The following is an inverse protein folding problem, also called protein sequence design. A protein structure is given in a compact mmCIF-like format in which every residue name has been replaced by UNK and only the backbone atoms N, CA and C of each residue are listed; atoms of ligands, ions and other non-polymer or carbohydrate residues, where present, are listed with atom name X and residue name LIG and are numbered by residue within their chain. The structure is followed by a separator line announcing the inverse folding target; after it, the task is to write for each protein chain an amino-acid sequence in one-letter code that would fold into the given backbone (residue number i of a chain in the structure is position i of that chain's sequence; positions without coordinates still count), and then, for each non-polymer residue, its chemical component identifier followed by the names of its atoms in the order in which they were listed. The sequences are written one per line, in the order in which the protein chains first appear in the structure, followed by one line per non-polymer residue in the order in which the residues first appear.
data_IF_282823918292
#
_entry.id   IF_282823918292
#
_cell.length_a   1.000
_cell.length_b   1.000
_cell.length_c   1.000
_cell.angle_alpha   90.00
_cell.angle_beta   90.00
_cell.angle_gamma   90.00
#
_symmetry.space_group_name_H-M   'P 1'
#
loop_
_entity.id
_entity.type
_entity.pdbx_description
1 polymer ?
#
# COMPACT_ATOMS: atom_id res chain seq x y z
N UNK A 1 -19.08 17.91 14.78
CA UNK A 1 -18.51 16.74 14.79
C UNK A 1 -19.39 15.75 15.74
N UNK A 2 -20.25 16.00 16.15
CA UNK A 2 -21.14 15.02 17.45
C UNK A 2 -22.04 15.06 16.18
N UNK A 3 -22.85 15.77 15.68
CA UNK A 3 -23.87 15.65 14.41
C UNK A 3 -23.62 15.10 13.15
N UNK A 4 -22.38 14.84 12.46
CA UNK A 4 -21.74 14.30 11.86
C UNK A 4 -21.92 12.44 12.04
N UNK A 5 -21.28 12.32 13.57
CA UNK A 5 -21.34 10.61 14.14
C UNK A 5 -23.09 10.46 14.47
N UNK A 6 -24.15 11.12 14.52
CA UNK A 6 -25.25 11.07 15.07
C UNK A 6 -26.21 10.55 13.83
N UNK A 7 -25.63 11.44 12.66
CA UNK A 7 -26.23 11.05 11.18
C UNK A 7 -26.15 9.49 10.48
N UNK A 8 -24.57 9.00 10.53
CA UNK A 8 -24.21 7.50 10.28
C UNK A 8 -25.52 6.55 11.66
N UNK A 9 -25.64 7.02 12.89
CA UNK A 9 -25.95 6.15 13.82
C UNK A 9 -27.41 5.88 13.68
N UNK A 10 -28.19 6.53 12.36
CA UNK A 10 -29.84 5.75 12.35
C UNK A 10 -29.90 4.51 11.85
N UNK A 11 -29.12 3.51 11.47
CA UNK A 11 -28.95 2.17 10.85
C UNK A 11 -28.66 1.65 12.16
N UNK A 12 -27.78 1.74 13.66
CA UNK A 12 -27.80 1.27 14.39
C UNK A 12 -28.60 1.01 15.71
N UNK A 13 -29.74 2.03 15.74
CA UNK A 13 -30.43 2.65 16.78
C UNK A 13 -31.15 1.13 17.55
N UNK A 14 -30.99 0.50 16.69
CA UNK A 14 -31.82 -1.15 16.85
C UNK A 14 -30.90 -2.54 17.36
N UNK A 15 -29.45 -1.59 17.09
CA UNK A 15 -28.65 -3.18 17.05
C UNK A 15 -28.48 -3.19 18.33
N UNK A 16 -28.33 -4.76 18.78
CA UNK A 16 -28.24 -5.78 20.36
C UNK A 16 -26.99 -5.05 20.58
N UNK A 17 -25.91 -5.37 19.96
CA UNK A 17 -24.27 -4.65 20.42
C UNK A 17 -24.04 -3.95 19.21
N UNK A 18 -22.87 -3.16 19.33
CA UNK A 18 -22.56 -2.17 18.67
C UNK A 18 -20.98 -2.25 18.31
N UNK A 19 -20.37 -2.15 17.27
CA UNK A 19 -18.57 -2.50 16.86
C UNK A 19 -18.05 -1.17 16.37
N UNK A 20 -16.83 -0.56 17.31
CA UNK A 20 -16.31 0.35 16.64
C UNK A 20 -15.08 -0.29 16.37
N UNK A 21 -14.58 0.04 14.76
CA UNK A 21 -13.43 -0.01 14.22
C UNK A 21 -12.61 1.05 13.98
N UNK A 22 -11.65 1.65 14.37
CA UNK A 22 -10.84 2.33 14.01
C UNK A 22 -10.00 2.20 12.53
N UNK A 23 -10.34 3.11 11.56
CA UNK A 23 -9.89 3.12 9.74
C UNK A 23 -9.09 3.53 9.78
N UNK A 24 -7.96 2.50 9.52
CA UNK A 24 -6.38 3.14 9.08
C UNK A 24 -5.88 1.78 8.07
N UNK A 25 -4.92 1.77 7.04
CA UNK A 25 -4.32 0.95 6.00
C UNK A 25 -3.56 -0.04 7.36
N UNK A 26 -3.65 -0.55 8.31
CA UNK A 26 -2.57 -1.52 9.03
C UNK A 26 -3.87 -2.40 9.79
N UNK A 27 -3.46 -3.86 9.67
CA UNK A 27 -3.85 -5.00 10.50
C UNK A 27 -3.59 -4.70 11.79
N UNK A 28 -3.78 -5.99 12.42
CA UNK A 28 -3.81 -5.49 13.90
C UNK A 28 -4.39 -4.53 14.83
N UNK A 29 -5.66 -3.99 14.26
CA UNK A 29 -5.81 -2.96 15.33
C UNK A 29 -6.35 -2.88 16.41
N UNK A 30 -6.98 -4.77 16.51
CA UNK A 30 -7.55 -4.91 18.13
C UNK A 30 -6.50 -4.77 19.26
N UNK A 31 -5.32 -5.36 18.53
CA UNK A 31 -4.14 -5.51 19.80
C UNK A 31 -3.41 -3.94 19.38
N UNK A 32 -3.80 -2.87 18.74
CA UNK A 32 -2.89 -1.88 19.02
C UNK A 32 -3.05 -1.00 19.99
N UNK A 33 -2.17 0.37 20.04
CA UNK A 33 -2.60 1.47 21.12
C UNK A 33 -2.90 2.65 20.74
N UNK A 34 -3.49 3.57 21.09
CA UNK A 34 -3.54 4.90 21.08
C UNK A 34 -1.87 5.63 21.61
N UNK A 35 -2.11 6.77 21.01
CA UNK A 35 -1.57 7.67 22.27
C UNK A 35 -2.59 8.43 23.27
N UNK A 36 -3.21 8.24 23.03
CA UNK A 36 -4.41 9.11 23.78
C UNK A 36 -3.89 7.87 25.22
N UNK A 37 -3.81 6.69 24.96
CA UNK A 37 -4.04 5.68 26.22
C UNK A 37 -4.73 4.39 26.26
N UNK A 38 -5.57 4.48 25.04
CA UNK A 38 -6.60 3.71 24.93
C UNK A 38 -5.99 2.89 24.21
N UNK A 39 -6.58 1.25 24.37
CA UNK A 39 -5.87 -0.05 24.24
C UNK A 39 -7.00 -0.59 23.41
N UNK A 40 -6.61 -0.76 22.14
CA UNK A 40 -7.29 -1.56 20.91
C UNK A 40 -7.60 -0.44 20.04
N UNK A 41 -7.76 -0.78 18.67
CA UNK A 41 -9.09 0.14 17.81
C UNK A 41 -9.91 -0.48 17.51
N UNK A 42 -10.72 -1.87 18.15
CA UNK A 42 -11.72 -2.68 17.73
C UNK A 42 -12.31 -2.37 19.45
N UNK A 43 -13.76 -1.86 19.05
CA UNK A 43 -14.51 -2.40 20.92
C UNK A 43 -16.13 -1.97 20.44
N UNK A 44 -16.48 -3.62 21.65
CA UNK A 44 -17.81 -3.53 21.53
C UNK A 44 -18.62 -2.81 23.01
N UNK A 45 -19.83 -2.51 22.01
CA UNK A 45 -20.42 -1.54 23.18
C UNK A 45 -21.97 -1.88 23.05
N UNK A 46 -22.81 -2.29 24.17
CA UNK A 46 -24.45 -1.92 24.02
C UNK A 46 -25.00 -1.02 24.30
N UNK A 47 -24.19 0.10 24.86
CA UNK A 47 -24.55 1.54 25.19
C UNK A 47 -24.25 2.43 24.14
N UNK A 48 -24.99 3.28 23.58
CA UNK A 48 -24.71 3.66 22.31
C UNK A 48 -24.25 5.19 22.62
N UNK A 49 -24.07 5.96 23.93
CA UNK A 49 -23.40 6.96 24.46
C UNK A 49 -22.36 6.48 24.67
N UNK A 50 -21.43 5.43 24.56
CA UNK A 50 -20.39 5.01 24.73
C UNK A 50 -20.09 5.43 23.57
N UNK A 51 -20.26 4.90 22.37
CA UNK A 51 -19.74 4.78 21.46
C UNK A 51 -18.89 6.59 20.82
N UNK A 52 -19.97 7.62 21.51
CA UNK A 52 -19.76 8.72 21.20
C UNK A 52 -17.86 9.06 21.91
N UNK A 53 -17.73 8.53 22.95
CA UNK A 53 -16.59 8.36 23.98
C UNK A 53 -16.00 7.36 23.63
N UNK A 54 -15.92 6.37 22.80
CA UNK A 54 -14.90 5.57 22.62
C UNK A 54 -14.33 6.60 20.96
N UNK A 55 -15.34 7.35 20.33
CA UNK A 55 -14.78 7.97 18.50
C UNK A 55 -14.31 9.06 19.39
N UNK A 56 -14.09 9.65 20.30
CA UNK A 56 -13.32 10.70 20.31
C UNK A 56 -11.79 10.69 21.40
N UNK A 57 -11.70 9.67 21.88
CA UNK A 57 -10.30 8.99 22.30
C UNK A 57 -9.52 8.20 21.38
N UNK A 58 -10.52 8.19 19.88
CA UNK A 58 -9.83 7.47 18.50
C UNK A 58 -9.77 8.37 17.40
N UNK A 59 -10.38 9.30 17.14
CA UNK A 59 -10.20 10.05 16.32
C UNK A 59 -9.62 11.19 16.36
N UNK A 60 -8.48 11.55 15.73
CA UNK A 60 -7.29 12.41 16.10
C UNK A 60 -6.33 12.11 17.05
N UNK A 61 -5.77 11.21 17.01
CA UNK A 61 -4.59 9.99 17.58
C UNK A 61 -4.27 9.02 16.57
N UNK A 62 -3.02 9.02 17.38
CA UNK A 62 -2.35 7.65 16.22
C UNK A 62 -2.47 6.50 17.22
N UNK A 63 -2.93 5.56 16.02
CA UNK A 63 -2.72 4.32 16.44
C UNK A 63 -1.68 3.11 16.12
N UNK A 64 -1.08 2.95 17.43
CA UNK A 64 0.55 2.23 16.59
C UNK A 64 -0.50 0.68 16.67
N UNK A 65 0.20 -0.17 15.75
CA UNK A 65 0.18 -1.83 15.92
C UNK A 65 1.11 -2.36 14.83
N UNK A 66 1.38 -3.70 14.96
CA UNK A 66 2.24 -4.54 14.98
C UNK A 66 2.65 -4.07 13.36
N UNK A 67 1.72 -3.85 12.56
CA UNK A 67 2.07 -3.23 11.10
C UNK A 67 2.26 -1.76 10.77
N UNK A 68 2.00 -0.85 11.68
CA UNK A 68 2.24 0.76 11.82
C UNK A 68 3.92 0.70 11.94
N UNK A 69 4.38 2.40 11.24
CA UNK A 69 5.78 2.90 12.28
C UNK A 69 5.23 3.00 13.92
N UNK A 70 6.48 3.22 14.65
CA UNK A 70 6.34 3.04 15.98
C UNK A 70 5.68 4.26 16.60
N UNK A 71 5.07 5.42 16.14
CA UNK A 71 4.60 6.72 16.19
C UNK A 71 3.03 6.23 15.79
N UNK A 72 2.83 5.23 15.06
CA UNK A 72 1.42 4.64 14.98
C UNK A 72 0.84 5.27 13.61
N UNK A 73 -0.52 5.29 13.49
CA UNK A 73 -0.76 6.18 11.96
C UNK A 73 -2.53 6.74 12.50
N UNK A 74 -2.80 8.31 12.37
CA UNK A 74 -3.51 9.50 12.79
C UNK A 74 -4.75 8.57 12.40
N UNK A 75 -5.94 8.50 13.40
CA UNK A 75 -7.14 7.88 12.89
C UNK A 75 -7.66 9.35 12.56
N UNK A 76 -8.51 9.35 11.08
CA UNK A 76 -9.05 10.26 11.15
C UNK A 76 -10.75 9.96 11.14
N UNK A 77 -11.25 8.08 10.78
CA UNK A 77 -12.40 7.82 10.64
C UNK A 77 -12.30 6.89 11.54
N UNK A 78 -13.68 6.10 12.21
CA UNK A 78 -14.09 4.97 12.59
C UNK A 78 -15.22 4.46 11.57
N UNK A 79 -15.69 3.35 11.64
CA UNK A 79 -16.70 2.73 11.33
C UNK A 79 -17.22 2.31 12.59
N UNK A 80 -18.90 2.44 12.66
CA UNK A 80 -19.64 2.00 13.25
C UNK A 80 -20.63 1.04 12.60
N UNK A 81 -20.98 -0.34 13.35
CA UNK A 81 -21.69 -1.38 12.34
C UNK A 81 -22.36 -1.70 13.75
N UNK A 82 -23.11 -2.64 13.12
CA UNK A 82 -23.84 -3.74 14.33
C UNK A 82 -22.83 -5.03 14.33
N UNK A 83 -22.61 -5.41 15.82
CA UNK A 83 -22.18 -6.18 16.18
C UNK A 83 -22.92 -7.71 16.04
N UNK A 84 -22.31 -8.93 15.10
CA UNK A 84 -23.11 -10.00 15.21
C UNK A 84 -22.09 -11.14 15.93
N UNK A 85 -22.81 -11.95 16.26
CA UNK A 85 -22.40 -13.25 16.96
C UNK A 85 -21.63 -14.20 15.96
N UNK A 86 -20.28 -14.37 16.26
CA UNK A 86 -19.42 -15.43 15.24
C UNK A 86 -19.15 -16.50 15.94
N UNK A 87 -20.39 -17.82 15.41
CA UNK A 87 -19.96 -18.62 15.56
C UNK A 87 -18.72 -19.66 15.32
N UNK A 88 -18.11 -18.84 13.91
CA UNK A 88 -16.58 -19.40 13.23
C UNK A 88 -16.20 -18.94 12.19
N UNK A 89 -15.26 -18.51 12.28
CA UNK A 89 -14.07 -17.57 11.93
C UNK A 89 -13.15 -18.66 10.73
N UNK A 90 -12.85 -18.14 9.80
CA UNK A 90 -12.14 -18.26 8.07
C UNK A 90 -11.58 -17.32 7.79
N UNK A 91 -10.63 -17.75 6.75
CA UNK A 91 -10.27 -16.85 5.78
C UNK A 91 -10.15 -16.71 4.35
N UNK A 92 -10.56 -16.02 3.60
CA UNK A 92 -10.84 -15.97 2.34
C UNK A 92 -10.18 -14.99 1.40
N UNK A 93 -9.00 -14.98 0.80
CA UNK A 93 -8.96 -14.05 -0.15
C UNK A 93 -8.87 -14.38 -1.81
N UNK A 94 -9.14 -13.40 -2.36
CA UNK A 94 -8.88 -13.20 -3.59
C UNK A 94 -7.69 -12.62 -4.16
N UNK A 95 -6.63 -12.80 -4.91
CA UNK A 95 -5.44 -12.02 -5.60
C UNK A 95 -4.72 -12.47 -6.94
N UNK A 96 -4.18 -11.76 -7.31
CA UNK A 96 -3.64 -11.61 -8.41
C UNK A 96 -2.32 -12.27 -8.20
N UNK A 97 -1.68 -13.90 -8.79
CA UNK A 97 -0.35 -14.60 -8.34
C UNK A 97 0.22 -14.83 -9.88
N UNK A 98 1.44 -14.24 -10.09
CA UNK A 98 1.95 -14.19 -11.13
C UNK A 98 2.73 -15.33 -11.58
N UNK A 99 2.76 -16.68 -10.40
CA UNK A 99 3.30 -17.99 -10.51
C UNK A 99 1.98 -18.81 -11.20
N UNK A 100 0.70 -18.29 -11.27
CA UNK A 100 -0.77 -18.83 -12.05
C UNK A 100 -0.72 -18.32 -12.92
N UNK A 101 -0.48 -16.80 -13.59
CA UNK A 101 -0.56 -15.92 -14.64
C UNK A 101 -2.37 -15.61 -14.74
N UNK A 102 -2.76 -15.49 -13.12
CA UNK A 102 -3.94 -15.23 -12.92
C UNK A 102 -4.53 -14.65 -11.97
N UNK A 103 -6.23 -14.55 -11.81
CA UNK A 103 -6.64 -14.58 -9.80
C UNK A 103 -6.38 -15.98 -9.48
N UNK A 104 -5.88 -16.11 -8.05
CA UNK A 104 -6.16 -17.51 -7.47
C UNK A 104 -7.13 -17.04 -5.95
N UNK A 105 -7.57 -17.53 -5.93
CA UNK A 105 -8.75 -17.62 -4.38
C UNK A 105 -7.88 -18.30 -3.48
N UNK A 106 -7.47 -18.31 -2.06
CA UNK A 106 -6.69 -18.89 -0.76
C UNK A 106 -7.78 -18.79 0.10
N UNK A 107 -7.96 -19.92 1.15
CA UNK A 107 -8.60 -19.87 1.64
C UNK A 107 -8.16 -20.72 3.05
N UNK A 108 -8.98 -20.30 4.35
CA UNK A 108 -8.01 -21.36 5.63
C UNK A 108 -9.25 -21.10 6.69
N UNK A 109 -9.80 -22.23 7.09
CA UNK A 109 -10.80 -22.82 8.29
C UNK A 109 -10.55 -22.13 9.29
N UNK A 110 -8.97 -21.50 9.51
CA UNK A 110 -8.46 -20.86 10.51
C UNK A 110 -8.51 -19.37 10.39
N UNK A 111 -9.33 -18.36 10.56
CA UNK A 111 -9.77 -16.80 10.39
C UNK A 111 -9.40 -16.46 11.18
N UNK A 112 -9.64 -15.12 11.74
CA UNK A 112 -9.50 -13.73 12.77
C UNK A 112 -8.31 -14.03 13.46
N UNK A 113 -6.75 -14.65 12.81
CA UNK A 113 -5.54 -14.68 12.75
C UNK A 113 -4.80 -13.93 11.74
N UNK A 114 -3.22 -13.86 12.08
CA UNK A 114 -2.40 -13.96 11.16
C UNK A 114 -2.29 -14.92 10.15
N UNK A 115 -2.54 -14.80 8.90
CA UNK A 115 -2.46 -15.91 7.88
C UNK A 115 -1.63 -15.85 7.36
N UNK A 116 -0.18 -15.15 7.92
CA UNK A 116 1.35 -15.67 7.24
C UNK A 116 1.82 -16.74 8.22
N UNK A 117 1.16 -16.84 10.00
CA UNK A 117 1.62 -17.44 10.93
C UNK A 117 1.10 -18.95 10.35
N UNK A 118 0.01 -18.60 10.22
CA UNK A 118 -1.13 -20.44 9.99
C UNK A 118 0.00 -20.86 8.95
N UNK A 119 0.21 -20.04 7.71
CA UNK A 119 0.50 -20.77 6.40
C UNK A 119 1.84 -21.11 6.59
N UNK A 120 2.58 -20.46 7.84
CA UNK A 120 4.04 -20.97 8.26
C UNK A 120 4.64 -22.29 9.76
N UNK A 121 2.90 -22.33 9.96
CA UNK A 121 3.18 -23.27 11.44
C UNK A 121 2.34 -24.41 10.62
N UNK A 122 0.93 -24.39 9.51
CA UNK A 122 0.26 -25.25 9.37
C UNK A 122 -0.36 -24.87 7.41
N UNK A 123 0.73 -25.13 7.38
CA UNK A 123 0.77 -25.13 5.47
C UNK A 123 -0.71 -25.91 4.60
N UNK A 124 -0.82 -26.64 4.85
CA UNK A 124 -1.81 -28.41 5.15
C UNK A 124 -3.24 -27.52 5.27
N UNK A 125 -3.30 -26.09 5.86
CA UNK A 125 -4.65 -25.66 5.87
C UNK A 125 -4.91 -24.26 4.95
N UNK A 126 -3.64 -24.24 3.73
CA UNK A 126 -3.58 -23.26 3.53
C UNK A 126 -4.62 -23.57 1.98
N UNK A 127 -5.71 -23.13 1.34
CA UNK A 127 -6.31 -24.16 0.20
C UNK A 127 -6.08 -23.10 -0.89
N UNK A 128 -5.77 -23.71 -2.11
CA UNK A 128 -5.72 -22.49 -3.52
C UNK A 128 -6.73 -23.49 -4.46
N UNK A 129 -7.11 -21.94 -5.32
CA UNK A 129 -8.42 -22.46 -6.42
C UNK A 129 -7.64 -21.48 -7.46
N UNK A 130 -7.11 -22.04 -8.27
CA UNK A 130 -6.71 -21.00 -9.27
C UNK A 130 -7.92 -20.73 -11.02
N UNK A 131 -8.31 -20.10 -10.82
CA UNK A 131 -9.47 -19.13 -11.82
C UNK A 131 -8.53 -18.87 -13.18
N UNK A 132 -9.00 -19.50 -14.10
CA UNK A 132 -8.80 -19.42 -15.24
C UNK A 132 -9.40 -18.01 -15.85
N UNK A 133 -9.02 -16.58 -16.76
CA UNK A 133 -9.16 -15.25 -16.49
C UNK A 133 -10.12 -15.25 -17.91
N UNK A 134 -10.79 -16.69 -18.50
CA UNK A 134 -11.38 -16.28 -19.81
C UNK A 134 -12.73 -17.42 -19.30
N UNK A 135 -12.85 -18.06 -18.62
CA UNK A 135 -13.71 -19.13 -17.84
C UNK A 135 -14.69 -18.47 -16.86
N UNK A 136 -13.64 -18.04 -15.73
CA UNK A 136 -13.69 -16.94 -14.64
C UNK A 136 -14.74 -18.52 -13.66
N UNK A 137 -14.84 -18.14 -12.26
CA UNK A 137 -15.10 -19.03 -11.51
C UNK A 137 -16.11 -19.81 -11.45
N UNK A 138 -16.10 -21.09 -11.87
CA UNK A 138 -16.80 -21.62 -11.72
C UNK A 138 -17.88 -22.55 -10.49
N UNK A 139 -19.05 -23.11 -10.31
CA UNK A 139 -19.89 -23.52 -9.04
C UNK A 139 -18.85 -24.61 -8.59
N UNK A 140 -18.25 -25.60 -9.90
CA UNK A 140 -17.10 -26.79 -8.74
C UNK A 140 -16.39 -26.12 -7.38
N UNK A 141 -15.62 -25.22 -8.06
CA UNK A 141 -14.42 -24.41 -7.78
C UNK A 141 -14.93 -23.46 -6.51
N UNK A 142 -15.44 -23.04 -6.15
CA UNK A 142 -16.79 -22.27 -5.18
C UNK A 142 -17.09 -23.00 -4.02
N UNK A 143 -17.83 -24.35 -4.39
CA UNK A 143 -17.75 -25.07 -3.70
C UNK A 143 -17.26 -25.77 -3.27
N UNK A 144 -16.01 -26.32 -3.36
CA UNK A 144 -15.03 -26.86 -2.84
C UNK A 144 -13.91 -25.55 -2.27
N UNK A 145 -13.72 -24.89 -2.81
CA UNK A 145 -13.66 -23.76 -1.44
C UNK A 145 -14.36 -23.82 -0.52
N UNK A 146 -15.28 -24.04 -0.34
CA UNK A 146 -16.64 -23.64 0.65
C UNK A 146 -16.08 -24.72 1.58
N UNK A 147 -16.29 -25.91 1.20
CA UNK A 147 -15.97 -27.21 1.60
C UNK A 147 -14.21 -27.12 2.91
N UNK A 148 -13.50 -27.06 1.61
CA UNK A 148 -11.70 -27.02 2.22
C UNK A 148 -12.22 -26.24 3.71
N UNK A 149 -12.85 -24.80 3.75
CA UNK A 149 -13.37 -23.92 4.69
C UNK A 149 -14.02 -23.79 6.04
N UNK A 150 -14.38 -25.44 5.79
CA UNK A 150 -15.60 -26.13 6.82
C UNK A 150 -16.84 -25.79 6.70
N UNK A 151 -17.70 -25.06 5.39
CA UNK A 151 -18.88 -24.92 5.74
C UNK A 151 -19.65 -26.01 4.68
N UNK A 152 -20.63 -26.36 5.88
CA UNK A 152 -21.56 -27.90 5.71
C UNK A 152 -23.11 -27.50 5.41
N UNK A 153 -23.55 -28.28 4.64
CA UNK A 153 -25.09 -28.47 4.20
C UNK A 153 -25.30 -27.02 3.85
N UNK A 154 -26.54 -26.37 3.94
CA UNK A 154 -27.35 -24.99 3.36
C UNK A 154 -25.81 -24.27 3.90
N UNK A 155 -25.12 -24.32 4.19
CA UNK A 155 -23.73 -23.05 4.40
C UNK A 155 -22.65 -23.42 3.47
N UNK A 156 -22.75 -24.35 3.40
CA UNK A 156 -21.43 -24.52 1.85
C UNK A 156 -22.16 -23.91 0.88
N UNK A 157 -23.13 -23.69 0.48
CA UNK A 157 -23.90 -22.91 -0.81
C UNK A 157 -23.71 -21.47 -0.79
N UNK A 158 -24.38 -20.94 0.75
CA UNK A 158 -24.28 -19.57 1.03
C UNK A 158 -22.41 -19.12 0.66
N UNK A 159 -21.94 -19.55 1.45
CA UNK A 159 -20.87 -19.58 1.60
C UNK A 159 -19.60 -19.26 -0.48
N UNK A 160 -20.62 -20.78 -1.09
CA UNK A 160 -20.33 -20.71 -2.69
C UNK A 160 -20.66 -19.13 -3.52
N UNK A 161 -21.67 -18.79 -3.22
CA UNK A 161 -22.37 -17.97 -3.71
C UNK A 161 -21.64 -16.91 -3.16
N UNK A 162 -21.39 -15.98 -2.15
CA UNK A 162 -20.49 -15.42 -1.60
C UNK A 162 -19.16 -15.22 -2.00
N UNK A 163 -18.25 -16.50 -2.00
CA UNK A 163 -17.26 -16.23 -2.40
C UNK A 163 -17.67 -16.32 -4.01
N UNK A 164 -18.47 -16.57 -5.38
CA UNK A 164 -18.01 -16.06 -6.79
C UNK A 164 -18.78 -14.24 -6.83
N UNK A 165 -19.97 -14.01 -5.89
CA UNK A 165 -19.73 -12.45 -5.25
C UNK A 165 -18.32 -11.82 -5.10
N UNK A 166 -17.70 -12.34 -4.50
CA UNK A 166 -16.04 -11.44 -3.71
C UNK A 166 -15.10 -11.67 -5.28
N UNK A 167 -15.65 -12.16 -6.11
CA UNK A 167 -14.75 -12.77 -7.24
C UNK A 167 -15.55 -11.59 -7.97
N UNK A 168 -16.84 -11.64 -8.55
CA UNK A 168 -17.13 -10.81 -9.39
C UNK A 168 -16.87 -9.25 -9.01
N UNK A 169 -17.17 -8.59 -7.46
CA UNK A 169 -16.51 -7.79 -7.02
C UNK A 169 -14.65 -7.37 -7.21
N UNK A 170 -14.31 -8.20 -6.86
CA UNK A 170 -13.12 -8.18 -7.58
C UNK A 170 -12.19 -7.58 -9.16
N UNK A 171 -13.57 -8.26 -9.67
CA UNK A 171 -13.02 -7.82 -10.86
C UNK A 171 -13.41 -6.22 -11.87
N UNK A 172 -14.91 -6.27 -10.98
CA UNK A 172 -15.58 -5.24 -11.53
C UNK A 172 -15.11 -3.94 -10.83
N UNK A 173 -13.75 -3.79 -9.94
CA UNK A 173 -13.26 -2.75 -9.28
C UNK A 173 -12.20 -2.75 -9.48
N UNK A 174 -11.75 -3.52 -10.61
CA UNK A 174 -9.82 -3.87 -10.58
C UNK A 174 -9.05 -3.78 -9.33
N UNK A 175 -9.50 -4.82 -8.52
CA UNK A 175 -8.89 -5.36 -7.34
C UNK A 175 -7.71 -5.98 -7.98
N UNK A 176 -6.22 -5.96 -7.12
CA UNK A 176 -4.99 -6.64 -7.16
C UNK A 176 -5.78 -7.65 -6.08
N UNK A 177 -6.37 -7.22 -4.95
CA UNK A 177 -6.28 -8.50 -3.83
C UNK A 177 -7.61 -7.81 -3.31
N UNK A 178 -8.48 -8.67 -2.74
CA UNK A 178 -9.65 -8.60 -1.91
C UNK A 178 -9.53 -9.69 -0.91
N UNK A 179 -9.13 -9.30 0.43
CA UNK A 179 -9.15 -10.47 1.51
C UNK A 179 -10.08 -10.05 2.87
N UNK A 180 -10.74 -11.00 3.15
CA UNK A 180 -11.56 -11.27 4.10
C UNK A 180 -11.11 -12.00 5.28
N UNK A 181 -10.88 -11.16 6.18
CA UNK A 181 -10.46 -12.20 7.37
C UNK A 181 -10.94 -11.09 8.74
N UNK A 182 -12.33 -12.03 9.82
CA UNK A 182 -13.29 -13.03 9.05
C UNK A 182 -13.84 -13.07 7.96
N UNK A 183 -13.85 -14.20 7.40
CA UNK A 183 -15.19 -14.48 6.42
C UNK A 183 -15.81 -15.87 7.57
N UNK A 184 -16.90 -15.54 7.65
CA UNK A 184 -17.07 -16.39 8.95
C UNK A 184 -19.17 -16.34 8.86
N UNK A 185 -19.07 -17.47 9.82
CA UNK A 185 -20.49 -17.69 10.22
C UNK A 185 -20.91 -17.17 11.32
N UNK A 186 -21.97 -16.95 11.32
CA UNK A 186 -23.07 -16.71 12.71
C UNK A 186 -23.78 -17.75 13.25
N UNK A 187 -23.81 -17.03 14.62
CA UNK A 187 -24.80 -18.00 15.28
C UNK A 187 -26.24 -18.22 15.07
N UNK A 188 -26.64 -17.46 13.58
CA UNK A 188 -28.20 -17.55 13.64
C UNK A 188 -27.63 -18.38 11.99
N UNK A 189 -26.74 -18.87 11.52
CA UNK A 189 -26.26 -19.38 10.73
C UNK A 189 -26.24 -18.69 9.28
N UNK A 190 -25.77 -17.54 9.16
CA UNK A 190 -25.79 -16.84 8.05
C UNK A 190 -24.06 -16.83 7.92
N UNK A 191 -23.69 -17.04 6.32
CA UNK A 191 -22.41 -16.54 5.93
C UNK A 191 -21.85 -15.23 5.20
N UNK A 192 -20.79 -14.65 6.58
CA UNK A 192 -20.72 -13.02 5.52
C UNK A 192 -19.42 -12.47 6.25
N UNK A 193 -19.22 -11.80 5.47
CA UNK A 193 -17.77 -10.63 5.26
C UNK A 193 -17.47 -10.00 6.39
N UNK A 194 -16.99 -9.80 7.52
CA UNK A 194 -16.74 -9.32 8.47
C UNK A 194 -16.45 -8.32 8.69
N UNK A 195 -14.55 -8.11 7.85
CA UNK A 195 -13.81 -7.10 7.86
C UNK A 195 -13.53 -7.88 6.24
N UNK A 196 -12.95 -6.60 5.36
CA UNK A 196 -12.69 -6.66 4.29
C UNK A 196 -11.22 -5.61 4.25
N UNK A 197 -10.17 -6.10 3.01
CA UNK A 197 -9.12 -5.20 3.21
C UNK A 197 -8.99 -5.50 1.39
N UNK A 198 -9.00 -4.54 0.62
CA UNK A 198 -8.74 -4.22 -0.52
C UNK A 198 -7.48 -3.37 -1.16
N UNK A 199 -6.88 -3.92 -2.29
CA UNK A 199 -6.23 -3.03 -3.15
C UNK A 199 -6.64 -3.29 -4.42
N UNK A 200 -6.27 -2.18 -4.99
CA UNK A 200 -6.50 -1.62 -6.13
C UNK A 200 -4.99 -1.22 -7.03
N UNK A 201 -6.07 -1.78 -8.33
CA UNK A 201 -4.66 -1.52 -9.83
C UNK A 201 -4.85 -0.24 -9.74
N UNK A 202 -3.69 0.40 -9.34
CA UNK A 202 -3.38 2.29 -9.88
C UNK A 202 -3.65 2.49 -11.40
N UNK A 203 -3.06 1.61 -11.92
CA UNK A 203 -3.61 1.76 -13.49
C UNK A 203 -4.72 1.61 -13.89
N UNK A 204 -5.63 1.35 -13.14
CA UNK A 204 -7.24 1.17 -12.97
C UNK A 204 -7.62 2.81 -12.53
N UNK A 205 -7.04 3.38 -12.09
CA UNK A 205 -8.12 4.32 -11.95
C UNK A 205 -8.51 5.57 -12.64
N UNK A 206 -7.83 5.73 -14.35
CA UNK A 206 -8.93 6.44 -15.32
C UNK A 206 -10.41 5.82 -15.72
N UNK A 207 -10.63 4.55 -15.39
CA UNK A 207 -11.84 3.80 -15.06
C UNK A 207 -12.81 3.92 -13.66
N UNK A 208 -12.42 3.81 -12.66
CA UNK A 208 -12.47 3.74 -11.14
C UNK A 208 -12.56 4.83 -10.45
N UNK A 209 -12.61 5.88 -10.64
CA UNK A 209 -12.28 7.40 -10.36
C UNK A 209 -13.27 7.46 -8.89
N UNK A 210 -14.27 6.92 -8.90
CA UNK A 210 -15.20 7.08 -7.54
C UNK A 210 -14.47 6.38 -6.31
N UNK A 211 -13.66 4.71 -6.90
CA UNK A 211 -12.91 4.56 -6.01
C UNK A 211 -11.85 5.14 -5.40
N UNK A 212 -11.04 5.85 -5.94
CA UNK A 212 -9.46 6.47 -6.23
C UNK A 212 -10.22 8.17 -5.73
N UNK A 213 -11.45 8.35 -5.70
CA UNK A 213 -11.94 9.50 -5.15
C UNK A 213 -11.81 9.18 -3.44
N UNK A 214 -11.97 8.05 -3.15
CA UNK A 214 -12.19 7.57 -1.57
C UNK A 214 -10.60 7.23 -0.64
N UNK A 215 -9.96 7.57 -1.11
CA UNK A 215 -8.57 7.36 -1.33
C UNK A 215 -7.88 8.47 -0.25
N UNK A 216 -7.56 7.98 0.82
CA UNK A 216 -6.98 9.02 2.34
C UNK A 216 -6.02 9.53 2.44
N UNK A 217 -5.35 10.44 1.33
CA UNK A 217 -3.77 10.63 0.87
C UNK A 217 -3.42 11.43 2.20
N UNK A 218 -4.08 11.59 2.98
CA UNK A 218 -3.51 12.25 4.66
C UNK A 218 -2.67 10.99 5.22
N UNK A 219 -2.61 9.55 4.92
CA UNK A 219 -1.98 8.67 5.42
C UNK A 219 -0.72 8.56 4.04
N UNK A 220 -0.60 8.76 3.64
CA UNK A 220 0.67 8.79 3.01
C UNK A 220 1.55 9.81 2.96
N UNK A 221 2.84 9.83 2.69
CA UNK A 221 3.85 10.54 3.31
C UNK A 221 4.19 11.77 2.33
N UNK A 222 4.34 12.94 3.13
CA UNK A 222 3.55 14.15 2.48
C UNK A 222 4.66 14.64 1.10
N UNK A 223 5.71 14.05 0.95
CA UNK A 223 7.01 14.04 -0.18
C UNK A 223 6.17 12.92 -1.23
N UNK A 224 5.77 12.07 -0.96
CA UNK A 224 5.04 11.37 -2.24
C UNK A 224 3.70 11.93 -2.29
N UNK A 225 2.56 12.00 -1.71
CA UNK A 225 1.70 13.21 -1.93
C UNK A 225 2.37 14.53 -2.91
N UNK A 226 3.32 15.33 -2.41
CA UNK A 226 3.67 16.04 -3.16
C UNK A 226 4.13 15.74 -5.18
N UNK A 227 5.14 14.19 -5.20
CA UNK A 227 5.52 14.20 -6.37
C UNK A 227 4.26 13.61 -7.02
N UNK A 228 3.13 12.88 -6.60
CA UNK A 228 2.16 12.38 -7.41
C UNK A 228 1.61 13.79 -8.27
N UNK A 229 1.61 14.85 -7.73
CA UNK A 229 1.40 16.13 -8.23
C UNK A 229 1.67 16.40 -9.67
N UNK A 230 3.12 15.86 -9.97
CA UNK A 230 3.68 16.27 -10.99
C UNK A 230 3.89 14.79 -11.42
N UNK A 231 3.22 13.78 -11.32
CA UNK A 231 3.39 12.42 -12.12
C UNK A 231 4.42 11.52 -11.85
N UNK A 232 5.17 11.63 -10.88
CA UNK A 232 6.26 10.80 -10.42
C UNK A 232 6.09 9.84 -9.28
N UNK A 233 6.64 8.49 -9.65
CA UNK A 233 6.25 7.71 -8.62
C UNK A 233 7.59 7.50 -7.91
N UNK A 234 7.67 8.21 -6.52
CA UNK A 234 8.08 8.12 -5.64
C UNK A 234 7.99 7.74 -4.30
N UNK A 235 8.87 6.88 -3.51
CA UNK A 235 8.73 6.29 -2.74
C UNK A 235 10.01 6.70 -1.84
N UNK A 236 9.84 6.63 -0.46
CA UNK A 236 10.62 7.02 0.69
C UNK A 236 11.40 6.16 1.36
N UNK A 237 12.61 5.82 1.25
CA UNK A 237 13.71 4.63 1.99
C UNK A 237 14.39 5.25 2.85
N UNK A 238 14.72 4.43 3.93
CA UNK A 238 15.72 5.05 4.99
C UNK A 238 17.43 5.16 4.70
N UNK A 239 17.81 5.57 3.42
CA UNK A 239 19.10 5.78 2.98
C UNK A 239 19.74 6.98 2.69
N UNK A 240 20.42 7.50 2.32
CA UNK A 240 21.45 8.82 2.02
C UNK A 240 21.68 8.70 0.47
N UNK A 241 21.78 8.09 -0.11
CA UNK A 241 21.74 8.03 -1.72
C UNK A 241 20.35 7.85 -2.55
N UNK A 242 20.09 9.23 -2.83
CA UNK A 242 18.79 9.43 -4.18
C UNK A 242 19.16 8.81 -5.05
N UNK A 243 17.74 8.49 -5.39
CA UNK A 243 17.87 7.86 -6.84
C UNK A 243 17.05 8.76 -8.07
N UNK A 244 17.69 8.83 -8.84
CA UNK A 244 16.65 9.39 -9.64
C UNK A 244 16.89 8.59 -11.90
N UNK A 245 15.68 7.97 -12.02
CA UNK A 245 15.71 6.95 -12.86
C UNK A 245 14.54 6.75 -13.66
N UNK A 246 14.26 6.33 -15.01
CA UNK A 246 13.30 6.38 -15.71
C UNK A 246 13.06 4.53 -15.75
N UNK A 247 11.74 4.17 -15.53
CA UNK A 247 11.72 2.78 -15.57
C UNK A 247 11.63 2.36 -14.21
N UNK A 248 10.42 1.56 -13.90
CA UNK A 248 10.12 0.66 -12.23
C UNK A 248 11.69 -0.17 -12.41
N UNK A 249 11.92 -1.27 -13.21
CA UNK A 249 12.40 -2.31 -13.20
C UNK A 249 13.73 -1.81 -13.26
N UNK A 250 14.28 -0.84 -13.99
CA UNK A 250 15.82 0.13 -13.68
C UNK A 250 15.72 0.96 -12.17
N UNK A 251 14.74 1.56 -11.93
CA UNK A 251 15.02 2.02 -10.58
C UNK A 251 15.32 0.67 -9.01
N UNK A 252 14.22 -0.25 -9.68
CA UNK A 252 14.67 -1.52 -8.48
C UNK A 252 15.93 -1.74 -8.42
N UNK A 253 16.77 -2.18 -9.97
CA UNK A 253 17.77 -2.39 -9.61
C UNK A 253 19.11 -1.50 -9.83
N UNK A 254 18.81 -0.47 -10.08
CA UNK A 254 19.82 1.01 -9.36
C UNK A 254 19.67 0.81 -7.95
N UNK A 255 18.73 0.05 -6.84
CA UNK A 255 18.45 0.34 -5.83
C UNK A 255 19.25 -1.34 -5.09
N UNK A 256 18.90 -1.89 -5.95
CA UNK A 256 20.22 -3.03 -5.40
C UNK A 256 21.21 -2.89 -5.41
N UNK A 257 22.13 -1.91 -7.07
CA UNK A 257 23.26 -2.19 -7.25
C UNK A 257 23.81 -1.44 -5.80
N UNK A 258 22.87 0.04 -5.30
CA UNK A 258 23.55 0.68 -3.96
C UNK A 258 23.69 -0.23 -2.88
N UNK A 259 22.68 -1.29 -2.66
CA UNK A 259 22.83 -1.77 -1.47
C UNK A 259 24.17 -3.04 -1.55
N UNK A 260 23.95 -3.38 -2.87
CA UNK A 260 25.25 -4.88 -3.03
C UNK A 260 26.56 -4.22 -3.27
N UNK A 261 26.79 -2.69 -3.26
CA UNK A 261 28.35 -1.98 -3.35
C UNK A 261 28.26 -1.54 -1.55
N UNK A 262 27.29 -1.28 -0.40
CA UNK A 262 27.08 -1.24 0.69
C UNK A 262 26.61 0.09 1.05
N UNK A 263 26.18 0.72 -0.23
CA UNK A 263 25.18 1.96 0.28
C UNK A 263 23.45 1.78 0.44
N UNK A 264 23.30 2.83 1.08
CA UNK A 264 21.78 2.87 1.00
C UNK A 264 20.98 3.78 0.63
N UNK A 265 19.65 3.33 -0.28
CA UNK A 265 19.14 3.87 -1.37
C UNK A 265 18.00 4.87 -0.29
N UNK A 266 18.10 6.05 -0.34
CA UNK A 266 17.07 7.14 -0.19
C UNK A 266 15.63 7.35 -0.20
N UNK A 267 15.58 6.53 -1.58
CA UNK A 267 14.46 6.53 -2.24
C UNK A 267 14.19 5.98 -3.31
N UNK A 268 13.42 5.24 -3.86
CA UNK A 268 12.96 5.16 -5.12
C UNK A 268 11.81 6.36 -6.19
N UNK A 269 12.77 6.53 -7.35
CA UNK A 269 11.74 7.22 -7.44
C UNK A 269 11.75 6.74 -9.56
N UNK A 270 10.95 6.41 -10.17
CA UNK A 270 10.67 6.64 -11.55
C UNK A 270 10.03 7.90 -11.99
N UNK A 271 10.33 8.41 -13.31
CA UNK A 271 10.48 9.88 -13.88
C UNK A 271 9.21 9.30 -14.99
N UNK A 272 8.73 7.66 -15.63
CA UNK A 272 8.61 7.57 -16.74
C UNK A 272 8.98 7.64 -17.87
N UNK A 273 8.42 7.38 -18.84
CA UNK A 273 8.70 7.71 -20.64
C UNK A 273 8.65 8.29 -20.91
N UNK A 274 7.88 9.43 -20.72
CA UNK A 274 7.30 10.71 -21.09
C UNK A 274 7.44 11.71 -20.51
N UNK A 275 8.75 11.89 -19.60
CA UNK A 275 9.19 12.72 -18.90
C UNK A 275 9.55 14.63 -19.18
N UNK A 276 8.86 15.45 -18.84
CA UNK A 276 9.31 16.76 -19.58
C UNK A 276 10.07 17.68 -18.27
N UNK A 277 11.34 18.70 -18.93
CA UNK A 277 11.99 19.52 -18.22
C UNK A 277 11.27 19.80 -16.77
N UNK A 278 10.13 20.18 -16.55
CA UNK A 278 9.96 20.99 -15.49
C UNK A 278 9.21 19.36 -14.25
N UNK A 279 9.39 18.31 -14.76
CA UNK A 279 8.64 16.81 -13.75
C UNK A 279 10.50 16.89 -13.39
N UNK A 280 11.51 16.88 -14.33
CA UNK A 280 12.93 16.75 -14.22
C UNK A 280 13.52 17.83 -12.56
N UNK A 281 13.21 18.83 -12.82
CA UNK A 281 13.29 19.85 -12.04
C UNK A 281 12.79 19.49 -10.85
N UNK A 282 11.06 19.57 -10.88
CA UNK A 282 10.40 19.14 -9.16
C UNK A 282 10.46 18.00 -8.91
N UNK A 283 11.65 16.75 -9.75
CA UNK A 283 12.02 15.91 -9.21
C UNK A 283 13.08 16.02 -8.23
N UNK A 284 14.10 16.88 -8.67
CA UNK A 284 15.33 17.21 -7.86
C UNK A 284 14.73 17.76 -7.07
N UNK A 285 14.29 19.02 -6.78
CA UNK A 285 13.94 19.91 -5.89
C UNK A 285 13.14 18.88 -4.35
N UNK A 286 12.21 17.73 -5.07
CA UNK A 286 12.02 16.76 -3.86
C UNK A 286 12.90 16.16 -3.23
N UNK A 287 14.45 15.41 -3.65
CA UNK A 287 15.22 14.84 -3.77
C UNK A 287 15.96 15.73 -2.88
N UNK A 288 15.87 16.66 -2.89
CA UNK A 288 16.84 17.98 -2.07
C UNK A 288 16.60 18.45 -0.93
N UNK A 289 14.69 18.32 -0.93
CA UNK A 289 14.07 18.74 0.18
C UNK A 289 14.52 17.61 1.51
N UNK A 290 14.42 16.55 1.32
CA UNK A 290 15.04 15.42 2.06
C UNK A 290 16.18 16.00 2.55
N UNK A 291 16.80 15.79 3.74
CA UNK A 291 18.00 15.94 4.81
C UNK A 291 18.68 14.99 5.16
N UNK A 292 18.11 13.87 4.63
CA UNK A 292 18.84 12.37 4.70
C UNK A 292 19.60 12.44 3.73
N UNK A 293 19.62 13.26 2.59
CA UNK A 293 20.40 12.95 1.18
C UNK A 293 21.51 13.45 1.14
N UNK A 294 22.58 12.16 0.99
CA UNK A 294 24.36 13.23 1.26
C UNK A 294 24.49 12.94 -0.37
N UNK A 295 24.07 11.84 -1.93
CA UNK A 295 24.56 11.97 -2.77
C UNK A 295 23.06 11.54 -3.80
N UNK A 296 22.86 12.16 -4.90
CA UNK A 296 22.42 11.84 -5.92
C UNK A 296 23.16 10.93 -6.73
N UNK A 297 22.37 9.92 -7.11
CA UNK A 297 22.69 8.75 -8.64
C UNK A 297 21.36 9.34 -9.66
N UNK A 298 21.87 9.77 -10.57
CA UNK A 298 20.92 9.85 -11.99
C UNK A 298 21.37 8.77 -12.69
N UNK A 299 20.34 7.66 -13.39
CA UNK A 299 20.15 6.50 -14.27
C UNK A 299 19.30 6.70 -14.60
N UNK A 300 19.64 7.02 -16.44
CA UNK A 300 18.81 6.97 -17.33
C UNK A 300 19.30 6.15 -18.55
N UNK A 301 18.27 5.58 -18.95
CA UNK A 301 18.09 4.49 -20.01
C UNK A 301 17.25 5.27 -21.11
N UNK A 302 18.32 6.18 -22.36
CA UNK A 302 17.63 6.70 -23.73
C UNK A 302 16.83 5.60 -24.86
N UNK A 303 16.13 5.29 -24.62
CA UNK A 303 15.17 4.49 -25.63
C UNK A 303 13.73 4.94 -25.75
N UNK A 304 13.52 5.46 -25.00
CA UNK A 304 11.89 5.84 -24.36
C UNK A 304 11.50 7.46 -24.20
N UNK A 305 13.31 7.91 -23.26
CA UNK A 305 13.36 9.17 -23.00
C UNK A 305 14.20 9.60 -23.81
N UNK A 306 13.44 11.11 -23.93
CA UNK A 306 14.80 12.07 -24.68
C UNK A 306 15.89 12.56 -23.23
N UNK A 307 17.48 11.85 -23.85
CA UNK A 307 18.45 11.89 -22.79
C UNK A 307 18.39 13.76 -22.93
N UNK A 308 18.11 14.32 -23.26
CA UNK A 308 18.90 16.12 -23.63
C UNK A 308 17.63 16.51 -23.07
N UNK A 309 16.62 16.33 -22.75
CA UNK A 309 15.36 16.87 -22.12
C UNK A 309 16.07 16.55 -20.50
N UNK A 310 16.62 15.46 -19.81
CA UNK A 310 16.40 15.36 -18.69
C UNK A 310 18.40 16.18 -18.46
N UNK A 311 19.29 16.26 -19.19
CA UNK A 311 20.52 17.12 -19.12
C UNK A 311 19.77 18.61 -18.99
N UNK A 312 18.84 18.86 -19.71
CA UNK A 312 18.54 20.58 -19.26
C UNK A 312 17.57 20.70 -18.19
N UNK A 313 17.12 19.75 -17.68
CA UNK A 313 16.13 19.51 -16.65
C UNK A 313 17.57 19.84 -15.18
N UNK A 314 18.39 19.06 -15.43
CA UNK A 314 19.00 18.58 -14.35
C UNK A 314 20.22 19.71 -14.32
N UNK A 315 20.54 19.95 -15.42
CA UNK A 315 21.34 21.50 -15.33
C UNK A 315 20.47 22.79 -15.08
N UNK A 316 19.39 22.94 -15.18
CA UNK A 316 18.56 23.87 -14.40
C UNK A 316 18.28 23.50 -13.33
N UNK A 317 17.93 22.59 -12.67
CA UNK A 317 17.67 22.20 -11.22
C UNK A 317 19.17 22.52 -10.37
N UNK A 318 20.46 22.19 -10.76
CA UNK A 318 21.73 22.61 -10.33
C UNK A 318 21.91 23.43 -10.13
N UNK A 319 21.46 24.60 -11.15
CA UNK A 319 21.50 26.15 -11.31
C UNK A 319 20.91 27.01 -10.26
N UNK A 320 19.16 26.23 -10.20
CA UNK A 320 18.82 26.84 -9.48
C UNK A 320 18.09 26.72 -7.84
N UNK A 321 18.42 25.41 -7.48
CA UNK A 321 18.52 24.96 -6.38
C UNK A 321 19.87 24.87 -5.43
N UNK A 322 20.60 25.37 -6.12
CA UNK A 322 22.41 25.28 -5.59
C UNK A 322 22.79 23.93 -4.96
N UNK A 323 22.49 22.83 -5.59
CA UNK A 323 22.72 21.62 -5.24
C UNK A 323 24.35 21.41 -4.76
N UNK A 324 24.14 21.36 -3.23
CA UNK A 324 25.33 21.10 -2.50
C UNK A 324 25.91 19.87 -2.31
N UNK A 325 24.97 18.55 -2.40
CA UNK A 325 25.43 17.20 -2.34
C UNK A 325 25.97 16.68 -3.96
N UNK A 326 26.87 15.74 -4.11
CA UNK A 326 27.57 15.45 -4.75
C UNK A 326 26.00 14.27 -6.13
N UNK A 327 26.45 14.84 -7.06
CA UNK A 327 25.42 14.38 -8.38
C UNK A 327 26.43 13.77 -8.87
N UNK A 328 26.22 12.21 -9.07
CA UNK A 328 26.35 11.44 -10.16
C UNK A 328 25.19 10.74 -11.28
N UNK A 329 25.79 11.25 -12.91
CA UNK A 329 24.76 11.12 -13.55
C UNK A 329 25.53 10.31 -14.90
N UNK A 330 24.12 9.43 -14.82
CA UNK A 330 24.36 8.25 -16.49
C UNK A 330 23.11 7.92 -16.93
N UNK A 331 24.07 8.88 -18.09
CA UNK A 331 22.58 9.24 -19.56
C UNK A 331 23.11 7.76 -20.48
N UNK A 332 22.51 7.04 -20.75
CA UNK A 332 22.84 6.19 -22.06
C UNK A 332 21.56 6.28 -23.47
N UNK A 333 21.67 6.56 -24.29
CA UNK A 333 21.09 6.63 -25.02
C UNK A 333 21.40 5.98 -26.73
N UNK A 334 20.61 6.28 -27.60
CA UNK A 334 20.51 5.94 -29.04
C UNK A 334 21.95 6.24 -29.62
N UNK A 335 21.74 8.00 -29.25
CA UNK A 335 23.19 8.12 -30.02
C UNK A 335 24.47 7.62 -29.19
N UNK A 336 25.65 7.47 -29.28
CA UNK A 336 26.77 6.53 -28.95
C UNK A 336 27.71 7.32 -28.09
N UNK A 337 27.10 8.05 -27.60
CA UNK A 337 27.59 9.09 -26.19
C UNK A 337 27.50 9.00 -24.68
N UNK A 338 28.15 7.46 -24.73
CA UNK A 338 27.83 7.28 -23.01
C UNK A 338 28.45 9.29 -21.87
N UNK A 339 27.52 9.75 -21.89
CA UNK A 339 27.91 10.77 -20.58
C UNK A 339 27.76 10.08 -19.07
N UNK A 340 29.17 9.99 -18.62
CA UNK A 340 29.08 10.16 -16.93
C UNK A 340 29.95 10.94 -16.96
N UNK A 341 28.74 12.36 -16.04
CA UNK A 341 28.86 13.26 -15.29
C UNK A 341 29.24 13.47 -13.78
N UNK A 342 30.14 13.96 -13.28
CA UNK A 342 30.18 13.73 -11.79
C UNK A 342 30.57 15.17 -11.94
N UNK A 343 29.03 15.93 -11.33
CA UNK A 343 29.14 16.79 -10.80
C UNK A 343 29.69 17.20 -9.19
N UNK A 344 30.99 17.73 -8.67
CA UNK A 344 31.09 17.38 -7.04
C UNK A 344 30.89 19.05 -7.06
N UNK A 345 30.15 19.19 -5.88
CA UNK A 345 29.64 20.59 -4.97
C UNK A 345 31.55 21.19 -4.49
N UNK A 346 31.30 22.81 -4.97
CA UNK A 346 33.27 23.36 -5.09
C UNK A 346 33.78 22.89 -3.23
N UNK A 347 33.58 22.72 -2.50
CA UNK A 347 33.49 22.20 -1.26
C UNK A 347 34.15 20.60 -1.63
N UNK A 348 33.38 19.64 -1.96
CA UNK A 348 34.19 18.34 -2.22
C UNK A 348 35.02 18.13 -3.36
N UNK A 349 35.41 19.01 -4.44
CA UNK A 349 36.45 18.95 -5.01
C UNK A 349 37.54 19.27 -4.51
N UNK A 350 37.26 19.96 -3.40
CA UNK A 350 39.26 20.41 -2.13
C UNK A 350 39.56 18.89 -1.81
N UNK A 351 38.70 18.23 -1.65
CA UNK A 351 39.07 16.98 -1.00
C UNK A 351 39.20 16.00 -1.64
N UNK A 352 38.65 15.99 -2.87
CA UNK A 352 38.86 14.81 -4.05
C UNK A 352 39.97 15.04 -4.91
N UNK A 353 40.74 16.02 -4.82
CA UNK A 353 41.78 16.61 -5.62
C UNK A 353 43.34 16.15 -4.77
N UNK A 354 43.28 15.77 -3.46
CA UNK A 354 44.46 15.37 -2.60
C UNK A 354 45.13 14.20 -2.72
N UNK A 355 46.27 14.64 -3.44
CA UNK A 355 47.06 12.75 -4.05
C UNK A 355 47.33 12.24 -3.00
N UNK A 356 47.10 12.46 -1.37
CA UNK A 356 47.42 11.86 -0.17
C UNK A 356 46.09 10.60 0.71
N UNK A 357 45.46 10.37 -0.89
CA UNK A 357 44.36 9.59 0.29
C UNK A 357 43.59 8.32 -1.49
N UNK A 358 44.85 7.77 -2.20
CA UNK A 358 44.85 7.13 -2.66
C UNK A 358 45.78 5.85 -2.49
#
# INVERSE_FOLDING_TARGET
MCDLLMASFSGCRYAKEIVLKAQILAGGRGKGVFDSGLKGGVHLTKDPKVVGQLAQQMIGYNLATKQTPKEGVKVNKVMVAEALDISRETYLAILMDRSHNGPVIVGSPQGGVDIEEVAASNPELIFKEQIDIFEGINDSQAQRMAENLGFLGPLKNQAADQIKKLYHLFLKIDATQVEVNPFGETAEGQVVCFDAKINFDDNAEFRQKDIFAMDDKSENEPIENEAARYDLKYIGLDGNIACFVNGAGLAMATCDIIFLNGGKPANFLDLGGGVKEAQVYQAFKLITSDPKVEAILVNIFGGIVNCAIIANGITKACRELELKVPLVVRLEGESQEFLALIFLPQACAQHALDPQNS
#
